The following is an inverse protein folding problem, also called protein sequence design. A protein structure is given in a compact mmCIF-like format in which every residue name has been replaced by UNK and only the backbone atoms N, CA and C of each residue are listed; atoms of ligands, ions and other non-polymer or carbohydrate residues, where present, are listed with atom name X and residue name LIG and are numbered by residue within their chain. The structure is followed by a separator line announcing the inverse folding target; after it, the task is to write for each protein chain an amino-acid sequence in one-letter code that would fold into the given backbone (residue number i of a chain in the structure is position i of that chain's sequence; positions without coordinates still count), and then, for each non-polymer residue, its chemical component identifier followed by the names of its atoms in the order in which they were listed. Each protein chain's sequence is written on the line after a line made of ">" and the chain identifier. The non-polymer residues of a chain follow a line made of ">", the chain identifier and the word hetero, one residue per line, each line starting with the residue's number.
data_IF_912639916153
#
_entry.id   IF_912639916153
#
_cell.length_a   1.000
_cell.length_b   1.000
_cell.length_c   1.000
_cell.angle_alpha   90.00
_cell.angle_beta   90.00
_cell.angle_gamma   90.00
#
_symmetry.space_group_name_H-M   'P 1'
#
loop_
_entity.id
_entity.type
_entity.pdbx_description
1 polymer ?
#
# COMPACT_ATOMS: atom_id res chain seq x y z
N UNK A 1 -15.69 -9.70 -17.17
CA UNK A 1 -16.23 -8.48 -16.66
C UNK A 1 -15.14 -7.60 -15.89
N UNK A 2 -14.68 -6.42 -16.42
CA UNK A 2 -13.63 -5.25 -16.04
C UNK A 2 -14.24 -4.84 -14.79
N UNK A 3 -13.51 -5.30 -13.34
CA UNK A 3 -13.76 -4.68 -12.53
C UNK A 3 -13.11 -3.23 -12.53
N UNK A 4 -14.27 -2.33 -12.63
CA UNK A 4 -13.58 -0.89 -12.49
C UNK A 4 -13.75 -0.66 -11.28
N UNK A 5 -12.24 -0.94 -10.34
CA UNK A 5 -11.78 -0.86 -9.11
C UNK A 5 -11.99 0.95 -8.95
N UNK A 6 -13.51 0.99 -8.40
CA UNK A 6 -13.17 2.39 -7.34
C UNK A 6 -12.82 3.12 -6.89
N UNK A 7 -12.48 4.39 -6.86
CA UNK A 7 -11.64 5.40 -6.05
C UNK A 7 -11.43 4.52 -4.63
N UNK A 8 -13.06 3.99 -4.28
CA UNK A 8 -13.16 3.73 -2.32
C UNK A 8 -11.99 2.44 -2.33
N UNK A 9 -12.24 1.84 -3.56
CA UNK A 9 -11.17 0.33 -3.44
C UNK A 9 -9.48 0.60 -3.38
N UNK A 10 -9.23 1.54 -4.19
CA UNK A 10 -8.38 1.89 -4.11
C UNK A 10 -7.64 2.35 -2.61
N UNK A 11 -8.55 3.33 -2.07
CA UNK A 11 -8.13 3.93 -0.88
C UNK A 11 -8.50 2.94 0.38
N UNK A 12 -9.52 2.26 0.61
CA UNK A 12 -9.73 0.93 1.37
C UNK A 12 -8.17 -0.04 1.15
N UNK A 13 -7.53 -0.32 -0.04
CA UNK A 13 -5.98 -0.99 -0.13
C UNK A 13 -5.06 -0.05 0.43
N UNK A 14 -5.23 0.77 0.19
CA UNK A 14 -3.96 1.80 0.57
C UNK A 14 -4.14 1.82 2.56
N UNK A 15 -5.77 1.88 3.23
CA UNK A 15 -5.27 1.98 4.41
C UNK A 15 -5.39 0.39 4.43
N UNK A 16 -5.48 -0.69 4.24
CA UNK A 16 -5.04 -1.79 4.84
C UNK A 16 -3.76 -2.34 4.57
N UNK A 17 -3.03 -1.74 3.61
CA UNK A 17 -1.12 -1.59 3.88
C UNK A 17 -0.69 -1.06 4.47
N UNK A 18 -1.60 0.31 4.99
CA UNK A 18 -0.82 0.93 6.30
C UNK A 18 -1.14 0.89 7.27
N UNK A 19 -1.98 -0.41 7.78
CA UNK A 19 -2.20 -1.36 9.16
C UNK A 19 -1.64 -2.65 9.07
N UNK A 20 -1.15 -2.77 8.02
CA UNK A 20 -0.26 -4.16 7.07
C UNK A 20 1.10 -3.55 7.52
N UNK A 21 1.64 -2.78 7.30
CA UNK A 21 2.51 -2.11 7.71
C UNK A 21 3.51 -1.96 8.95
N UNK A 22 2.26 -1.31 9.66
CA UNK A 22 2.27 -0.82 11.11
C UNK A 22 2.55 -2.27 11.92
N UNK A 23 1.55 -3.14 11.85
CA UNK A 23 2.25 -4.40 12.39
C UNK A 23 3.43 -5.49 12.32
N UNK A 24 3.63 -5.10 10.69
CA UNK A 24 5.06 -5.70 10.40
C UNK A 24 6.10 -4.45 10.84
N UNK A 25 5.92 -3.29 11.15
CA UNK A 25 6.69 -2.60 12.26
C UNK A 25 7.04 -2.59 13.79
N UNK A 26 5.56 -2.94 13.80
CA UNK A 26 5.67 -3.03 15.51
C UNK A 26 6.22 -4.73 15.99
N UNK A 27 5.71 -5.67 14.90
CA UNK A 27 6.17 -6.82 14.80
C UNK A 27 8.11 -6.82 14.91
N UNK A 28 8.34 -6.16 14.08
CA UNK A 28 10.04 -6.51 13.59
C UNK A 28 10.81 -5.79 14.64
N UNK A 29 11.03 -6.22 15.77
CA UNK A 29 12.08 -5.90 16.50
C UNK A 29 13.23 -5.92 16.10
N UNK A 30 13.98 -6.35 15.11
CA UNK A 30 14.82 -6.78 14.25
C UNK A 30 14.69 -6.14 12.77
N UNK A 31 15.37 -5.00 12.95
CA UNK A 31 15.25 -4.13 11.45
C UNK A 31 15.64 -5.17 10.22
N UNK A 32 15.50 -6.17 10.20
CA UNK A 32 16.16 -6.87 8.60
C UNK A 32 15.62 -6.00 7.74
N UNK A 33 16.73 -5.13 7.35
CA UNK A 33 16.86 -4.72 6.14
C UNK A 33 15.83 -5.25 4.84
N UNK A 34 15.53 -6.87 4.30
CA UNK A 34 14.87 -7.11 3.58
C UNK A 34 13.44 -6.54 3.74
N UNK A 35 12.73 -6.76 5.03
CA UNK A 35 11.61 -6.34 5.07
C UNK A 35 11.25 -4.26 4.74
N UNK A 36 12.01 -4.08 5.10
CA UNK A 36 12.11 -2.51 4.72
C UNK A 36 11.96 -2.25 2.66
N UNK A 37 12.93 -2.75 2.34
CA UNK A 37 12.87 -3.09 0.96
C UNK A 37 11.63 -3.30 0.46
N UNK A 38 11.17 -4.48 0.86
CA UNK A 38 9.80 -4.84 0.43
C UNK A 38 8.57 -4.37 0.91
N UNK A 39 8.84 -3.43 1.79
CA UNK A 39 7.43 -2.21 2.43
C UNK A 39 7.57 -1.36 1.10
N UNK A 40 8.94 -0.81 0.77
CA UNK A 40 9.26 0.53 -0.11
C UNK A 40 8.91 -0.12 -1.56
N UNK A 41 9.01 -1.32 -2.09
CA UNK A 41 8.59 -1.85 -3.30
C UNK A 41 7.04 -1.78 -2.92
N UNK A 42 6.27 -2.65 -2.16
CA UNK A 42 4.99 -2.51 -1.82
C UNK A 42 4.41 -1.01 -1.72
N UNK A 43 4.75 -0.24 -0.75
CA UNK A 43 4.33 1.21 -0.83
C UNK A 43 4.26 1.81 -2.53
N UNK A 44 5.30 1.34 -3.36
CA UNK A 44 5.38 2.63 -4.93
C UNK A 44 4.29 1.46 -5.44
N UNK A 45 3.82 0.39 -5.55
CA UNK A 45 2.61 -0.20 -6.20
C UNK A 45 1.66 0.14 -5.68
N UNK A 46 1.16 0.57 -4.92
CA UNK A 46 -0.20 0.54 -3.96
C UNK A 46 -0.15 2.41 -4.01
N UNK A 47 0.88 3.22 -4.63
CA UNK A 47 1.07 4.64 -4.80
C UNK A 47 0.49 4.76 -6.36
N UNK A 48 0.66 3.84 -7.40
CA UNK A 48 0.21 4.40 -8.81
C UNK A 48 -0.84 4.39 -9.13
N UNK A 49 -1.85 3.26 -8.87
CA UNK A 49 -3.08 3.75 -9.03
C UNK A 49 -4.11 4.95 -7.75
N UNK A 50 -3.24 5.01 -6.98
CA UNK A 50 -3.89 6.27 -6.03
C UNK A 50 -3.31 7.67 -6.50
N UNK A 51 -1.97 8.24 -6.85
CA UNK A 51 -2.01 9.26 -7.85
C UNK A 51 -2.86 8.79 -9.26
N UNK A 52 -2.94 8.02 -9.95
CA UNK A 52 -3.89 7.79 -11.01
C UNK A 52 -5.51 8.27 -10.70
N UNK A 53 -5.69 7.67 -9.49
CA UNK A 53 -7.35 8.12 -8.82
C UNK A 53 -7.11 9.63 -9.18
N UNK A 54 -6.26 10.29 -8.09
CA UNK A 54 -6.28 11.37 -7.86
C UNK A 54 -6.25 12.27 -8.85
N UNK A 55 -5.14 12.00 -10.00
CA UNK A 55 -5.36 12.60 -11.19
C UNK A 55 -6.77 12.71 -12.64
N UNK A 56 -7.67 11.74 -11.45
CA UNK A 56 -8.94 11.75 -12.25
C UNK A 56 -9.94 12.44 -11.87
N UNK A 57 -9.55 13.37 -10.14
CA UNK A 57 -10.69 13.82 -9.35
C UNK A 57 -10.94 14.90 -10.06
#
# INVERSE_FOLDING_TARGET
>A
MKRQLSKFQIVCITLLWAALCYIVLTSAERIDGPIILTLVISAALVFIPVIKALKRG
#
